data_IF_563966054676
#
_entry.id   IF_563966054676
#
_cell.length_a   1.000
_cell.length_b   1.000
_cell.length_c   1.000
_cell.angle_alpha   90.00
_cell.angle_beta   90.00
_cell.angle_gamma   90.00
#
_symmetry.space_group_name_H-M   'P 1'
#
loop_
_entity.id
_entity.type
_entity.pdbx_description
1 polymer ?
#
# COMPACT_ATOMS: atom_id res chain seq x y z
N UNK A 1 7.03 21.11 18.50
CA UNK A 1 6.07 20.58 17.06
C UNK A 1 5.97 21.82 16.09
N UNK A 2 5.74 21.36 14.51
CA UNK A 2 5.71 22.43 13.93
C UNK A 2 3.88 23.14 14.24
N UNK A 3 3.27 22.73 14.81
CA UNK A 3 2.41 23.73 15.53
C UNK A 3 2.83 24.95 16.47
N UNK A 4 3.96 24.69 17.28
CA UNK A 4 4.83 25.45 18.07
C UNK A 4 5.25 26.43 16.88
N UNK A 5 5.93 26.57 15.48
CA UNK A 5 6.66 27.06 14.80
C UNK A 5 5.91 27.95 13.79
N UNK A 6 4.24 27.50 13.57
CA UNK A 6 3.35 27.98 12.22
C UNK A 6 2.42 28.18 13.14
N UNK A 7 1.05 29.45 12.99
CA UNK A 7 -0.04 28.84 13.07
C UNK A 7 -1.05 28.02 12.04
N UNK A 8 -1.75 27.70 12.80
CA UNK A 8 -3.14 26.73 11.63
C UNK A 8 -3.53 27.63 10.66
N UNK A 9 -3.55 29.08 10.91
CA UNK A 9 -3.85 30.21 9.53
C UNK A 9 -2.60 30.01 8.54
N UNK A 10 -1.65 29.86 9.43
CA UNK A 10 -0.16 29.88 8.52
C UNK A 10 -0.17 29.04 7.28
N UNK A 11 -0.57 27.19 8.15
CA UNK A 11 -0.44 26.06 7.57
C UNK A 11 -1.55 26.11 6.33
N UNK A 12 -2.54 26.49 6.92
CA UNK A 12 -3.48 26.64 5.67
C UNK A 12 -3.15 27.29 4.52
N UNK A 13 -2.56 28.50 4.79
CA UNK A 13 -1.98 29.44 3.42
C UNK A 13 -1.33 28.57 2.70
N UNK A 14 -0.50 27.51 2.80
CA UNK A 14 0.29 26.44 1.59
C UNK A 14 -0.03 24.94 2.06
N UNK A 15 -0.96 24.65 2.20
CA UNK A 15 -1.65 23.11 2.50
C UNK A 15 -2.94 23.47 1.11
N UNK A 16 -2.92 22.56 0.05
CA UNK A 16 -3.61 22.48 -1.30
C UNK A 16 -4.84 22.51 -0.89
N UNK A 17 -6.06 23.45 -1.37
CA UNK A 17 -7.58 23.15 -1.09
C UNK A 17 -7.74 21.96 -1.68
N UNK A 18 -7.26 21.57 -2.52
CA UNK A 18 -8.09 20.10 -3.13
C UNK A 18 -6.88 19.20 -3.77
N UNK A 19 -6.68 18.15 -2.99
CA UNK A 19 -5.63 17.33 -3.13
C UNK A 19 -5.90 16.71 -5.05
N UNK A 20 -4.90 16.67 -5.45
CA UNK A 20 -5.67 16.33 -6.90
C UNK A 20 -4.07 15.95 -7.71
N UNK A 21 -2.38 15.54 -6.90
CA UNK A 21 -1.31 15.77 -7.35
C UNK A 21 -1.43 14.58 -8.63
N UNK A 22 -2.34 13.69 -9.52
CA UNK A 22 -2.08 13.44 -10.82
C UNK A 22 -3.27 13.11 -11.64
N UNK A 23 -3.79 13.02 -12.36
CA UNK A 23 -4.93 12.88 -13.48
C UNK A 23 -5.53 11.34 -13.19
N UNK A 24 -6.50 10.83 -12.45
CA UNK A 24 -7.18 9.64 -12.67
C UNK A 24 -7.28 9.36 -14.01
N UNK A 25 -7.85 7.98 -13.97
CA UNK A 25 -7.57 7.36 -15.24
C UNK A 25 -8.34 7.65 -16.34
N UNK A 26 -9.86 8.03 -15.57
CA UNK A 26 -10.91 8.38 -16.20
C UNK A 26 -10.97 10.20 -17.20
N UNK A 27 -9.95 10.60 -16.46
CA UNK A 27 -9.35 11.87 -16.87
C UNK A 27 -8.46 12.26 -18.24
N UNK A 28 -8.71 11.94 -18.77
CA UNK A 28 -8.43 11.22 -20.88
C UNK A 28 -7.04 12.50 -20.95
N UNK A 29 -7.09 13.41 -20.95
CA UNK A 29 -6.42 14.28 -21.42
C UNK A 29 -4.84 13.99 -21.41
N UNK A 30 -4.48 13.70 -20.38
CA UNK A 30 -3.00 13.91 -20.00
C UNK A 30 -3.03 12.52 -20.02
N UNK A 31 -3.29 11.54 -19.83
CA UNK A 31 -3.25 9.96 -20.17
C UNK A 31 -3.04 9.61 -21.81
N UNK A 32 -3.79 10.31 -22.27
CA UNK A 32 -4.07 10.12 -24.48
C UNK A 32 -3.01 11.22 -25.08
N UNK A 33 -2.32 12.18 -23.92
CA UNK A 33 -0.82 13.23 -24.31
C UNK A 33 0.51 12.27 -23.85
N UNK A 34 0.58 11.20 -23.49
CA UNK A 34 1.42 10.56 -23.47
C UNK A 34 2.34 9.94 -24.91
N UNK A 35 3.26 9.73 -25.06
CA UNK A 35 3.87 9.23 -26.31
C UNK A 35 3.46 7.68 -26.50
N UNK A 36 3.03 7.24 -27.93
CA UNK A 36 2.21 5.87 -28.14
C UNK A 36 3.45 4.39 -27.64
N UNK A 37 4.26 4.97 -27.63
CA UNK A 37 5.45 4.20 -27.46
C UNK A 37 5.61 4.02 -25.96
N UNK A 38 5.51 4.82 -24.74
CA UNK A 38 5.43 4.60 -23.97
C UNK A 38 3.52 3.95 -23.06
N UNK A 39 2.88 4.36 -23.71
CA UNK A 39 1.59 3.71 -23.69
C UNK A 39 1.51 2.40 -23.62
N UNK A 40 2.15 2.35 -25.18
CA UNK A 40 2.04 0.33 -25.40
C UNK A 40 2.82 -0.38 -24.02
N UNK A 41 3.88 0.30 -23.92
CA UNK A 41 4.92 -0.12 -22.52
C UNK A 41 4.11 -0.57 -21.30
N UNK A 42 3.23 -0.06 -21.14
CA UNK A 42 2.84 0.30 -19.56
C UNK A 42 1.22 -0.80 -19.94
N UNK A 43 0.93 -0.55 -21.49
CA UNK A 43 -0.39 -1.88 -21.75
C UNK A 43 0.40 -3.07 -21.66
N UNK A 44 0.95 -3.60 -22.61
CA UNK A 44 1.82 -5.08 -22.25
C UNK A 44 2.13 -5.58 -20.94
N UNK A 45 2.82 -4.59 -20.45
CA UNK A 45 3.33 -5.03 -18.70
C UNK A 45 1.62 -5.22 -18.11
N UNK A 46 1.06 -4.42 -18.11
CA UNK A 46 -0.81 -5.42 -17.52
C UNK A 46 -1.32 -6.36 -18.45
N UNK A 47 -0.97 -6.37 -19.42
CA UNK A 47 -1.30 -7.70 -20.18
C UNK A 47 -0.66 -9.07 -19.65
N UNK A 48 1.06 -8.60 -19.10
CA UNK A 48 1.39 -9.81 -18.89
C UNK A 48 1.29 -10.50 -17.70
N UNK A 49 0.34 -9.98 -17.33
CA UNK A 49 -0.04 -10.02 -15.74
C UNK A 49 -1.93 -10.45 -15.46
N UNK A 50 -2.48 -10.64 -16.83
CA UNK A 50 -3.75 -10.62 -17.02
C UNK A 50 -4.53 -11.92 -16.14
N UNK A 51 -3.27 -12.73 -16.32
CA UNK A 51 -3.64 -14.41 -15.59
C UNK A 51 -2.87 -14.20 -14.07
N UNK A 52 -2.65 -13.38 -13.67
CA UNK A 52 -2.36 -13.37 -12.34
C UNK A 52 -3.28 -14.12 -11.29
N UNK A 53 -2.84 -15.32 -10.85
CA UNK A 53 -3.35 -16.02 -9.58
C UNK A 53 -3.32 -15.67 -8.47
N UNK A 54 -4.23 -14.89 -7.55
CA UNK A 54 -4.34 -13.93 -6.70
C UNK A 54 -4.48 -15.21 -5.27
N UNK A 55 -3.37 -16.44 -5.24
CA UNK A 55 -3.37 -17.25 -4.17
C UNK A 55 -3.43 -17.14 -2.55
N UNK A 56 -3.63 -17.10 -1.66
CA UNK A 56 -3.32 -16.88 -0.35
C UNK A 56 -1.82 -17.11 0.48
N UNK A 57 -1.17 -16.55 0.55
CA UNK A 57 0.08 -16.55 1.17
C UNK A 57 0.07 -17.42 2.61
N UNK A 58 0.72 -18.67 2.37
CA UNK A 58 0.14 -19.58 3.52
C UNK A 58 0.87 -19.11 4.86
N UNK A 59 0.46 -19.97 5.91
CA UNK A 59 1.36 -20.03 7.28
C UNK A 59 2.41 -20.22 7.03
N UNK A 60 2.69 -21.73 6.32
CA UNK A 60 3.99 -22.36 6.32
C UNK A 60 5.15 -21.46 6.09
N UNK A 61 4.70 -20.43 4.68
CA UNK A 61 5.09 -19.31 3.85
C UNK A 61 6.07 -18.44 4.84
N UNK A 62 4.78 -17.95 5.64
CA UNK A 62 5.29 -17.03 6.71
C UNK A 62 5.68 -17.38 8.01
N UNK A 63 5.61 -18.54 8.42
CA UNK A 63 7.06 -18.82 9.30
C UNK A 63 7.98 -19.67 9.37
N UNK A 64 8.75 -19.35 7.48
CA UNK A 64 9.31 -19.98 6.82
C UNK A 64 10.79 -18.98 8.09
N UNK A 65 10.62 -17.59 8.14
CA UNK A 65 11.47 -16.64 8.36
C UNK A 65 11.46 -16.83 9.89
N UNK A 66 10.73 -17.74 11.07
CA UNK A 66 10.76 -17.98 12.21
C UNK A 66 11.60 -19.35 12.12
N UNK A 67 11.74 -19.80 10.96
CA UNK A 67 11.99 -21.47 11.39
C UNK A 67 13.58 -21.52 10.82
N UNK A 68 13.84 -20.58 10.02
CA UNK A 68 15.18 -20.79 8.91
C UNK A 68 15.73 -19.63 9.05
N UNK A 69 15.40 -18.33 9.55
CA UNK A 69 15.81 -16.97 9.17
C UNK A 69 15.51 -16.27 7.42
N UNK A 70 14.65 -17.01 6.75
CA UNK A 70 14.53 -16.94 5.82
C UNK A 70 13.35 -15.77 5.05
N UNK A 71 14.12 -15.12 4.54
CA UNK A 71 13.29 -13.36 4.69
C UNK A 71 12.31 -13.54 3.21
N UNK A 72 12.99 -13.67 2.16
CA UNK A 72 13.08 -13.94 0.72
C UNK A 72 12.00 -14.74 -0.07
N UNK A 73 11.58 -15.65 0.65
CA UNK A 73 10.34 -16.90 -0.12
C UNK A 73 9.36 -15.93 0.18
N UNK A 74 8.73 -15.08 1.15
CA UNK A 74 7.36 -14.83 1.94
C UNK A 74 7.55 -13.44 1.16
N UNK A 75 8.70 -12.64 0.76
CA UNK A 75 8.83 -11.43 -0.01
C UNK A 75 9.07 -11.59 -1.09
N UNK A 76 9.63 -12.64 -2.24
CA UNK A 76 9.67 -12.81 -3.42
C UNK A 76 7.82 -12.77 -3.83
N UNK A 77 7.21 -13.73 -2.94
CA UNK A 77 5.22 -14.35 -3.31
C UNK A 77 4.75 -12.27 -3.03
N UNK A 78 5.22 -11.53 -1.95
CA UNK A 78 4.12 -10.70 -2.03
C UNK A 78 4.54 -9.65 -2.57
N UNK A 79 5.84 -9.46 -3.31
CA UNK A 79 6.45 -8.69 -4.55
C UNK A 79 5.88 -8.58 -5.60
N UNK A 80 5.47 -9.87 -6.09
CA UNK A 80 5.11 -10.53 -7.14
C UNK A 80 3.37 -9.98 -7.19
N UNK A 81 2.99 -10.70 -5.58
CA UNK A 81 1.45 -10.09 -5.93
C UNK A 81 1.18 -7.82 -5.79
N UNK A 82 2.09 -7.30 -5.54
CA UNK A 82 2.15 -6.07 -5.21
C UNK A 82 2.91 -5.45 -7.32
N UNK A 83 3.69 -6.29 -7.34
CA UNK A 83 4.43 -5.16 -8.74
C UNK A 83 2.83 -5.65 -9.89
N UNK A 84 2.18 -7.46 -9.27
CA UNK A 84 1.27 -7.18 -10.98
C UNK A 84 0.12 -6.12 -10.42
N UNK A 85 -0.29 -6.37 -9.50
CA UNK A 85 -1.37 -4.70 -9.34
C UNK A 85 -1.03 -3.67 -9.75
N UNK A 86 0.20 -3.38 -9.22
CA UNK A 86 0.83 -2.02 -9.81
C UNK A 86 0.87 -1.65 -11.02
N UNK A 87 1.26 -2.83 -11.69
CA UNK A 87 1.17 -3.09 -13.36
C UNK A 87 0.15 -3.09 -14.19
N UNK A 88 -1.25 -3.48 -13.50
CA UNK A 88 -2.30 -3.45 -13.77
C UNK A 88 -3.32 -1.97 -13.83
N UNK A 89 -2.79 -1.66 -12.42
CA UNK A 89 -2.98 -0.11 -12.26
C UNK A 89 -2.67 0.92 -13.39
N UNK A 90 -1.37 0.98 -13.78
CA UNK A 90 -0.81 1.70 -14.73
C UNK A 90 -0.99 1.61 -16.18
N UNK A 91 -1.64 0.22 -16.33
CA UNK A 91 -2.01 -0.05 -17.32
C UNK A 91 -3.13 -0.04 -18.02
N UNK A 92 -4.25 -0.04 -16.88
CA UNK A 92 -5.63 0.73 -16.86
C UNK A 92 -5.93 2.18 -17.17
N UNK A 93 -4.91 2.91 -15.75
CA UNK A 93 -4.57 4.43 -16.35
C UNK A 93 -4.22 4.76 -17.78
N UNK A 94 -3.25 4.56 -18.12
CA UNK A 94 -2.94 4.91 -19.39
C UNK A 94 -3.84 4.61 -20.88
N UNK A 95 -4.56 3.27 -20.26
CA UNK A 95 -5.55 2.73 -21.38
C UNK A 95 -6.76 3.24 -21.87
N UNK A 96 -7.57 2.95 -20.15
CA UNK A 96 -8.96 3.89 -19.96
C UNK A 96 -10.02 3.22 -20.70
N UNK A 97 -9.88 1.48 -20.51
CA UNK A 97 -10.62 0.70 -21.16
C UNK A 97 -11.60 -0.14 -20.53
N UNK A 98 -11.25 -0.21 -18.99
CA UNK A 98 -11.90 -1.13 -18.27
C UNK A 98 -11.11 -2.46 -18.46
N UNK A 99 -10.85 -2.99 -19.46
CA UNK A 99 -10.37 -4.28 -19.30
C UNK A 99 -9.43 -4.81 -18.42
N UNK A 100 -8.51 -4.36 -17.17
CA UNK A 100 -8.19 -4.63 -16.23
C UNK A 100 -8.91 -4.31 -14.98
N UNK A 101 -10.01 -3.70 -14.94
CA UNK A 101 -10.57 -3.44 -13.93
C UNK A 101 -10.93 -5.10 -13.08
N UNK A 102 -11.36 -5.56 -13.46
CA UNK A 102 -11.86 -6.70 -12.74
C UNK A 102 -10.24 -7.40 -11.89
N UNK A 103 -9.16 -7.87 -12.93
CA UNK A 103 -7.69 -7.98 -12.22
C UNK A 103 -7.38 -7.11 -11.02
N UNK A 104 -7.82 -5.73 -11.11
CA UNK A 104 -7.31 -4.69 -10.28
C UNK A 104 -8.42 -5.26 -8.76
N UNK A 105 -9.53 -5.22 -9.12
CA UNK A 105 -9.86 -5.34 -7.64
C UNK A 105 -10.24 -6.98 -7.18
N UNK A 106 -9.81 -8.26 -7.96
CA UNK A 106 -9.01 -9.27 -7.37
C UNK A 106 -7.84 -9.18 -6.93
N UNK A 107 -6.71 -8.46 -7.15
CA UNK A 107 -5.66 -7.94 -6.32
C UNK A 107 -5.84 -7.39 -4.87
N UNK A 108 -6.90 -6.21 -5.25
CA UNK A 108 -7.30 -5.31 -4.11
C UNK A 108 -8.20 -6.25 -2.97
N UNK A 109 -9.28 -7.01 -3.44
CA UNK A 109 -9.89 -7.67 -2.77
C UNK A 109 -8.81 -8.69 -2.39
N UNK A 110 -7.84 -9.65 -2.80
CA UNK A 110 -7.03 -10.56 -2.48
C UNK A 110 -5.60 -9.98 -1.17
N UNK A 111 -5.36 -8.48 -1.52
CA UNK A 111 -4.71 -7.82 -0.77
C UNK A 111 -5.37 -7.34 0.99
N UNK A 112 -6.73 -7.40 0.66
CA UNK A 112 -7.52 -7.04 1.85
C UNK A 112 -7.82 -8.21 2.98
N UNK A 113 -7.89 -9.28 2.15
CA UNK A 113 -8.05 -10.47 2.71
C UNK A 113 -6.60 -11.49 3.76
N UNK A 114 -5.18 -10.39 3.06
CA UNK A 114 -4.05 -10.56 3.58
C UNK A 114 -4.19 -10.39 5.34
N UNK A 115 -3.66 -11.35 6.36
CA UNK A 115 -3.78 -11.84 7.65
C UNK A 115 -2.78 -10.35 7.95
N UNK A 116 -1.66 -9.78 7.40
CA UNK A 116 -0.46 -8.51 7.75
C UNK A 116 -0.36 -8.30 6.32
N UNK A 117 -0.30 -6.88 6.35
CA UNK A 117 0.59 -6.35 5.05
C UNK A 117 1.91 -6.02 5.03
N UNK A 118 2.85 -6.50 6.13
CA UNK A 118 4.13 -6.48 6.41
C UNK A 118 5.10 -7.70 5.92
N UNK A 119 6.02 -7.64 6.33
CA UNK A 119 7.04 -9.01 6.27
C UNK A 119 7.04 -9.86 7.82
N UNK A 120 7.34 -10.84 7.45
CA UNK A 120 7.30 -11.74 8.43
C UNK A 120 8.54 -11.05 9.66
N UNK A 121 9.54 -10.98 8.49
CA UNK A 121 10.77 -10.53 9.50
C UNK A 121 10.86 -9.09 10.45
N UNK A 122 9.72 -8.52 10.48
CA UNK A 122 9.52 -7.91 11.19
C UNK A 122 8.06 -7.23 12.38
N UNK A 123 7.93 -8.88 12.69
CA UNK A 123 7.02 -9.36 13.79
C UNK A 123 7.39 -9.16 15.14
N UNK A 124 8.77 -8.35 14.99
CA UNK A 124 9.43 -7.97 16.29
C UNK A 124 8.64 -6.67 17.03
N UNK A 125 7.73 -6.22 15.94
CA UNK A 125 6.75 -4.96 16.48
C UNK A 125 5.73 -5.24 17.18
N UNK A 126 5.31 -6.32 17.49
CA UNK A 126 4.10 -6.88 17.66
C UNK A 126 4.41 -7.66 19.08
N UNK A 127 3.58 -7.90 20.05
CA UNK A 127 4.14 -7.95 21.63
C UNK A 127 3.87 -9.65 21.77
N UNK A 128 3.68 -10.40 20.49
CA UNK A 128 3.51 -11.56 20.16
C UNK A 128 5.12 -12.39 19.55
N UNK A 129 5.32 -11.28 19.03
CA UNK A 129 7.13 -11.47 18.55
C UNK A 129 6.59 -12.02 17.46
N UNK A 130 8.27 -12.75 17.07
CA UNK A 130 8.34 -13.75 15.91
C UNK A 130 7.54 -14.64 15.71
N UNK A 131 7.17 -15.29 14.64
CA UNK A 131 6.17 -16.48 14.17
C UNK A 131 4.57 -16.15 13.15
N UNK A 132 3.61 -15.96 13.83
CA UNK A 132 2.46 -15.73 12.51
C UNK A 132 1.96 -14.04 13.41
N UNK A 133 1.25 -13.43 12.41
CA UNK A 133 0.80 -12.04 12.86
C UNK A 133 -0.52 -12.47 13.83
N UNK A 134 -0.48 -11.40 14.87
CA UNK A 134 -1.43 -11.36 15.17
C UNK A 134 -2.19 -10.52 14.52
N UNK A 135 -3.31 -10.68 14.58
CA UNK A 135 -4.78 -10.20 13.51
C UNK A 135 -5.81 -9.12 14.40
N UNK A 136 -5.23 -9.15 15.60
CA UNK A 136 -5.95 -8.02 16.80
C UNK A 136 -4.85 -7.19 17.30
N UNK A 137 -3.61 -7.42 16.92
CA UNK A 137 -2.12 -6.33 17.55
C UNK A 137 -2.52 -5.70 15.51
N UNK A 138 -2.30 -4.67 14.97
CA UNK A 138 -1.65 -4.33 13.79
C UNK A 138 -0.80 -3.74 14.01
N UNK A 139 0.65 -3.88 13.07
CA UNK A 139 1.53 -3.20 13.59
C UNK A 139 2.01 -2.73 12.40
N UNK A 140 2.46 -1.38 12.21
CA UNK A 140 3.10 -0.26 11.56
C UNK A 140 4.15 -0.63 11.08
N UNK A 141 4.68 -1.30 9.82
CA UNK A 141 6.01 -1.56 9.18
C UNK A 141 6.39 -0.35 7.96
N UNK A 142 7.50 -0.63 7.31
CA UNK A 142 7.88 -0.22 5.89
C UNK A 142 6.48 -0.92 5.29
N UNK A 143 6.52 -1.76 5.17
CA UNK A 143 6.16 -2.92 3.82
C UNK A 143 4.27 -2.49 4.04
N UNK A 144 4.00 -2.61 5.58
CA UNK A 144 2.55 -1.91 5.27
C UNK A 144 2.56 -1.05 5.01
N UNK A 145 2.97 0.08 5.34
CA UNK A 145 3.19 1.52 4.98
C UNK A 145 2.92 1.34 3.30
N UNK A 146 4.26 0.62 2.42
CA UNK A 146 3.87 0.55 0.90
C UNK A 146 2.89 -0.39 0.12
N UNK A 147 1.93 -1.31 1.21
CA UNK A 147 1.18 -2.10 1.01
C UNK A 147 -0.13 -0.77 0.77
N UNK A 148 -0.57 -0.42 2.16
CA UNK A 148 -1.36 1.05 2.00
C UNK A 148 -1.11 2.00 1.16
N UNK A 149 0.13 2.44 0.57
CA UNK A 149 -0.03 3.39 -0.53
C UNK A 149 0.01 2.83 -1.84
N UNK A 150 0.19 1.82 -1.94
CA UNK A 150 -0.52 1.07 -3.68
C UNK A 150 -2.27 1.12 -3.25
N UNK A 151 -2.71 0.73 -2.33
CA UNK A 151 -3.81 0.41 -2.09
C UNK A 151 -4.85 1.70 -2.16
N UNK A 152 -4.25 2.65 -1.83
CA UNK A 152 -4.43 4.09 -1.78
C UNK A 152 -4.26 4.88 -2.90
N UNK A 153 -3.54 4.53 -3.73
CA UNK A 153 -3.45 5.10 -5.49
C UNK A 153 -4.16 4.47 -6.02
N UNK A 154 -4.51 3.19 -5.89
CA UNK A 154 -5.60 1.97 -6.82
C UNK A 154 -6.82 2.84 -6.31
N UNK A 155 -6.95 3.54 -4.72
CA UNK A 155 -8.14 3.86 -4.86
C UNK A 155 -8.24 5.35 -5.42
N UNK A 156 -7.74 6.09 -5.52
CA UNK A 156 -7.23 7.69 -5.96
C UNK A 156 -7.48 7.37 -7.42
N UNK A 157 -6.63 6.90 -8.38
CA UNK A 157 -6.55 6.84 -9.64
C UNK A 157 -7.60 6.16 -10.40
N UNK A 158 -8.28 5.15 -10.13
CA UNK A 158 -8.96 4.51 -10.68
C UNK A 158 -10.43 4.59 -10.46
N UNK A 159 -10.66 5.71 -8.98
CA UNK A 159 -12.14 6.47 -8.29
C UNK A 159 -13.28 5.48 -8.60
N UNK A 160 -14.22 6.20 -9.33
CA UNK A 160 -15.29 5.79 -9.63
C UNK A 160 -15.06 4.56 -10.56
N UNK A 161 -14.17 4.41 -11.69
CA UNK A 161 -14.38 3.00 -12.65
C UNK A 161 -14.21 1.65 -11.34
N UNK A 162 -13.77 1.75 -9.85
CA UNK A 162 -13.82 0.74 -9.14
C UNK A 162 -15.50 0.19 -8.94
N UNK A 163 -16.34 1.86 -8.68
CA UNK A 163 -17.23 1.25 -8.70
C UNK A 163 -18.33 0.93 -9.99
N UNK A 164 -18.05 1.01 -10.92
CA UNK A 164 -18.39 0.41 -12.22
C UNK A 164 -18.56 -1.41 -11.70
N UNK A 165 -17.68 -2.10 -10.98
CA UNK A 165 -17.59 -3.23 -11.15
C UNK A 165 -17.78 -3.39 -9.35
N UNK A 166 -17.87 -2.60 -8.65
CA UNK A 166 -18.64 -2.89 -7.20
C UNK A 166 -18.41 -1.69 -6.33
N UNK A 167 -19.65 -1.01 -6.07
CA UNK A 167 -19.49 0.28 -4.96
C UNK A 167 -18.62 -0.61 -3.79
N UNK A 168 -18.50 -1.57 -3.49
CA UNK A 168 -18.22 -2.19 -2.29
C UNK A 168 -16.60 -2.05 -2.11
N UNK A 169 -15.74 -1.81 -3.37
CA UNK A 169 -14.20 -2.01 -3.46
C UNK A 169 -13.53 -0.77 -2.96
N UNK A 170 -14.23 0.39 -3.07
CA UNK A 170 -13.20 1.46 -2.81
C UNK A 170 -13.87 1.54 -0.75
N UNK A 171 -14.63 1.59 -0.46
CA UNK A 171 -15.23 1.21 0.99
C UNK A 171 -14.05 0.50 1.77
N UNK A 172 -13.86 -1.25 1.38
CA UNK A 172 -13.01 -2.13 1.54
C UNK A 172 -11.80 -1.16 2.03
N UNK A 173 -10.77 -1.33 0.43
CA UNK A 173 -9.48 0.01 1.06
C UNK A 173 -9.82 1.06 1.99
N UNK A 174 -10.32 1.47 2.01
CA UNK A 174 -10.73 2.74 2.89
C UNK A 174 -10.94 2.39 4.50
N UNK A 175 -11.52 0.99 4.91
CA UNK A 175 -11.31 0.36 6.02
C UNK A 175 -10.53 -0.01 6.21
N UNK A 176 -9.82 -0.93 5.43
CA UNK A 176 -8.76 -1.85 6.18
C UNK A 176 -7.66 -1.36 5.85
N UNK A 177 -7.32 0.13 5.11
CA UNK A 177 -6.15 1.39 5.60
C UNK A 177 -6.62 1.65 6.87
N UNK A 178 -7.59 2.33 7.24
CA UNK A 178 -8.04 2.48 8.43
C UNK A 178 -7.47 1.86 9.24
N UNK A 179 -7.79 0.57 9.53
CA UNK A 179 -7.46 -0.67 10.22
C UNK A 179 -6.35 -0.55 10.86
N UNK A 180 -5.53 -0.91 9.69
CA UNK A 180 -3.98 -1.34 9.67
C UNK A 180 -3.20 -0.46 9.70
N UNK A 181 -3.16 1.02 9.33
CA UNK A 181 -2.01 2.27 8.74
C UNK A 181 -2.50 2.87 9.64
N UNK A 182 -3.42 3.84 9.73
CA UNK A 182 -3.66 4.98 10.08
C UNK A 182 -4.09 5.11 11.40
N UNK A 183 -5.39 4.42 12.01
CA UNK A 183 -5.83 3.94 13.35
C UNK A 183 -4.27 4.03 14.24
N UNK A 184 -4.01 2.54 13.85
CA UNK A 184 -2.61 2.42 14.96
C UNK A 184 -1.18 3.26 14.70
N UNK A 185 -1.17 4.05 13.81
CA UNK A 185 0.02 4.90 13.22
C UNK A 185 -0.02 6.18 14.32
N UNK A 186 -1.73 6.61 14.34
CA UNK A 186 -2.29 7.86 15.17
C UNK A 186 -2.72 7.35 16.97
N UNK A 187 -2.54 6.43 17.02
CA UNK A 187 -2.67 5.64 18.39
C UNK A 187 -1.81 5.46 19.50
N UNK A 188 -0.70 4.56 18.35
CA UNK A 188 0.36 4.12 19.21
C UNK A 188 1.36 4.59 18.66
N UNK A 189 2.84 4.95 20.01
CA UNK A 189 3.51 5.38 20.01
C UNK A 189 4.84 4.34 20.15
N UNK A 190 4.67 3.27 19.90
CA UNK A 190 5.82 2.43 20.68
C UNK A 190 6.82 1.61 19.99
N UNK A 191 6.16 1.85 17.96
CA UNK A 191 6.75 1.90 17.23
C UNK A 191 8.66 3.12 16.89
N UNK A 192 9.45 1.76 17.70
CA UNK A 192 10.82 2.79 17.09
C UNK A 192 11.17 3.58 16.17
N UNK A 193 10.63 3.33 15.01
CA UNK A 193 10.92 4.16 13.94
C UNK A 193 10.10 5.56 14.10
N UNK A 194 9.30 5.94 15.09
CA UNK A 194 8.87 7.20 14.86
C UNK A 194 9.52 8.15 15.71
N UNK A 195 10.62 7.60 16.37
CA UNK A 195 11.14 8.97 16.90
C UNK A 195 11.35 9.96 18.14
N UNK A 196 9.88 9.01 18.51
CA UNK A 196 9.27 10.05 19.67
C UNK A 196 9.68 9.18 20.77
N UNK A 197 10.65 8.68 21.16
CA UNK A 197 11.53 8.00 22.52
C UNK A 197 12.82 8.00 21.77
N UNK A 198 13.79 8.15 22.79
CA UNK A 198 15.44 7.29 22.08
C UNK A 198 15.20 5.70 22.31
N UNK A 199 15.76 5.56 20.94
CA UNK A 199 16.10 4.25 20.69
C UNK A 199 16.83 3.40 21.98
N UNK A 200 16.87 2.74 22.59
CA UNK A 200 17.65 1.56 23.52
C UNK A 200 18.88 0.87 22.41
N UNK A 201 19.53 0.95 21.47
CA UNK A 201 20.14 0.74 20.68
C UNK A 201 20.99 2.25 20.46
N UNK A 202 21.00 3.12 20.54
CA UNK A 202 21.10 4.30 20.23
C UNK A 202 21.39 5.01 18.73
N UNK A 203 20.84 3.96 18.12
CA UNK A 203 20.31 3.95 16.73
C UNK A 203 19.33 5.72 16.46
N UNK A 204 19.87 6.29 16.19
CA UNK A 204 18.54 7.66 14.98
C UNK A 204 17.85 6.82 14.40
N UNK A 205 16.47 7.64 14.28
CA UNK A 205 15.82 7.62 12.76
C UNK A 205 16.04 7.05 12.15
N UNK A 206 15.55 5.77 11.11
CA UNK A 206 15.70 5.85 9.88
C UNK A 206 15.09 6.08 8.86
N UNK A 207 15.05 5.84 7.51
CA UNK A 207 14.19 6.12 6.46
C UNK A 207 12.37 5.49 6.18
N UNK A 208 12.21 4.91 7.43
CA UNK A 208 11.26 4.09 7.50
C UNK A 208 9.95 5.64 8.52
N UNK A 209 10.93 6.49 8.94
CA UNK A 209 10.46 7.50 9.66
C UNK A 209 9.82 8.70 8.73
N UNK A 210 10.28 9.07 7.84
CA UNK A 210 9.94 9.85 6.52
C UNK A 210 8.88 9.61 5.53
N UNK A 211 9.00 7.77 5.63
CA UNK A 211 8.27 7.28 4.58
C UNK A 211 6.67 7.06 4.92
N UNK A 212 6.63 6.68 6.16
CA UNK A 212 5.76 6.41 6.93
C UNK A 212 4.69 7.65 7.23
N UNK A 213 5.14 8.50 7.85
CA UNK A 213 4.71 9.91 8.55
C UNK A 213 4.65 10.64 6.90
#
# INVERSE_FOLDING_TARGET
MLSEIYTVAKLKEVLADAWHPYPKARERERWDALPEGLRQVYVARGESVLDQEWSSLSASLFLDFARTGNRTRFQAERNKRRNALGQLLLAECVEGKGRFLDQIVNGVWATCEETYWGVPAHLSLQEAGRGLPDAAEPTVDLFAAETSALLAWTHYLIDKSLDDVSPLVRPRIELEIDRRMLTPLLEREDFWWMGLKPRPDGRRVNNWNPWIN
#
